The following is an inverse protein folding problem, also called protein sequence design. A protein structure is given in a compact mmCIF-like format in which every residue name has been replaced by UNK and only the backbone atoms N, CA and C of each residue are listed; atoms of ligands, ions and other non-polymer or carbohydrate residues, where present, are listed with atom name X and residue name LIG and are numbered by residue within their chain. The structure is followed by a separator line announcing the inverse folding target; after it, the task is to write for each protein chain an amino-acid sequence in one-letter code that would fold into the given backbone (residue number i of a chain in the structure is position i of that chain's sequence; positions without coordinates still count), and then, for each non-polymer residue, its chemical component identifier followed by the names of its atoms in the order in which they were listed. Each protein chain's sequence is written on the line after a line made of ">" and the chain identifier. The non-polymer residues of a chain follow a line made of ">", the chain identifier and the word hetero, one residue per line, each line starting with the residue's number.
data_IF_196012131787
#
_entry.id   IF_196012131787
#
_cell.length_a   1.000
_cell.length_b   1.000
_cell.length_c   1.000
_cell.angle_alpha   90.00
_cell.angle_beta   90.00
_cell.angle_gamma   90.00
#
_symmetry.space_group_name_H-M   'P 1'
#
loop_
_entity.id
_entity.type
_entity.pdbx_description
1 polymer ?
#
# COMPACT_ATOMS: atom_id res chain seq x y z
N UNK A 1 2.34 -50.24 23.14
CA UNK A 1 2.22 -48.87 22.07
C UNK A 1 2.41 -47.42 22.47
N UNK A 2 3.24 -46.85 22.14
CA UNK A 2 3.14 -45.74 22.63
C UNK A 2 3.27 -44.79 21.80
N UNK A 3 1.90 -44.05 21.87
CA UNK A 3 1.67 -42.87 21.42
C UNK A 3 2.64 -41.88 21.21
N UNK A 4 3.25 -41.28 20.32
CA UNK A 4 3.77 -39.93 20.48
C UNK A 4 3.61 -38.87 19.86
N UNK A 5 2.23 -38.50 21.00
CA UNK A 5 1.53 -37.09 20.78
C UNK A 5 3.03 -35.47 20.42
N UNK A 6 2.69 -35.82 19.00
CA UNK A 6 3.86 -34.59 18.77
C UNK A 6 2.47 -33.27 18.81
N UNK A 7 3.23 -32.94 20.49
CA UNK A 7 2.69 -31.24 21.25
C UNK A 7 3.69 -30.40 20.83
N UNK A 8 4.14 -30.27 19.40
CA UNK A 8 5.10 -29.14 19.30
C UNK A 8 4.34 -28.17 18.08
N UNK A 9 3.32 -27.24 18.43
CA UNK A 9 3.11 -26.47 17.74
C UNK A 9 3.11 -24.48 18.39
N UNK A 10 4.03 -24.18 18.92
CA UNK A 10 4.88 -22.87 19.08
C UNK A 10 4.27 -22.27 18.16
N UNK A 11 3.89 -21.27 18.21
CA UNK A 11 3.60 -20.16 17.19
C UNK A 11 5.12 -19.40 16.99
N UNK A 12 6.05 -20.21 15.95
CA UNK A 12 7.47 -19.45 15.50
C UNK A 12 6.62 -17.79 15.40
N UNK A 13 7.06 -16.95 16.19
CA UNK A 13 7.18 -15.81 16.36
C UNK A 13 7.63 -15.05 14.38
N UNK A 14 7.28 -15.14 13.92
CA UNK A 14 7.53 -14.77 12.48
C UNK A 14 8.50 -13.87 12.88
N UNK A 15 9.75 -13.37 13.09
CA UNK A 15 10.42 -12.34 13.30
C UNK A 15 10.42 -11.94 12.19
N UNK A 16 9.61 -10.66 11.89
CA UNK A 16 9.22 -9.50 11.34
C UNK A 16 10.59 -9.11 10.41
N UNK A 17 10.79 -9.60 9.32
CA UNK A 17 12.35 -9.55 8.51
C UNK A 17 12.47 -7.99 8.09
N UNK A 18 12.52 -6.94 8.94
CA UNK A 18 11.85 -5.71 8.53
C UNK A 18 13.07 -5.54 6.86
N UNK A 19 11.76 -4.96 6.37
CA UNK A 19 12.41 -5.27 4.37
C UNK A 19 13.46 -3.45 4.29
N UNK A 20 14.67 -3.56 4.79
CA UNK A 20 15.29 -2.30 4.76
C UNK A 20 14.79 -1.45 3.10
N UNK A 21 15.52 -2.78 1.86
CA UNK A 21 15.20 -2.29 0.90
C UNK A 21 13.43 -1.57 0.57
N UNK A 22 12.66 -1.95 0.92
CA UNK A 22 11.39 -1.34 0.89
C UNK A 22 11.03 -0.44 1.65
N UNK A 23 11.88 0.45 2.60
CA UNK A 23 11.58 1.20 3.26
C UNK A 23 12.40 2.45 2.50
N UNK A 24 13.82 1.80 2.55
CA UNK A 24 14.93 3.11 1.48
C UNK A 24 14.17 3.41 0.06
N UNK A 25 13.35 2.62 -0.58
CA UNK A 25 12.75 3.01 -1.84
C UNK A 25 11.63 3.84 -1.05
N UNK A 26 10.94 3.46 -0.32
CA UNK A 26 9.15 4.31 0.01
C UNK A 26 9.76 5.86 0.81
N UNK A 27 11.00 5.71 1.60
CA UNK A 27 12.15 6.89 1.71
C UNK A 27 12.28 7.86 0.90
N UNK A 28 13.25 7.50 -0.47
CA UNK A 28 13.55 8.18 -1.17
C UNK A 28 12.19 8.74 -2.45
N UNK A 29 11.61 7.52 -2.61
CA UNK A 29 10.34 7.90 -3.27
C UNK A 29 9.23 8.92 -2.62
N UNK A 30 9.26 9.24 -1.33
CA UNK A 30 8.91 9.95 -0.66
C UNK A 30 9.64 11.43 -0.77
N UNK A 31 10.93 11.39 -0.46
CA UNK A 31 11.75 12.88 -0.66
C UNK A 31 11.84 13.47 -1.98
N UNK A 32 11.41 12.10 -3.22
CA UNK A 32 11.75 12.81 -4.61
C UNK A 32 10.10 13.31 -4.19
N UNK A 33 9.32 12.99 -4.65
CA UNK A 33 7.88 13.08 -4.92
C UNK A 33 7.21 14.28 -4.26
N UNK A 34 7.48 14.44 -3.01
CA UNK A 34 6.97 15.60 -2.19
C UNK A 34 7.81 16.59 -2.74
N UNK A 35 9.16 16.27 -2.61
CA UNK A 35 10.33 17.79 -2.81
C UNK A 35 9.91 18.36 -4.40
N UNK A 36 9.97 17.03 -5.44
CA UNK A 36 9.70 17.80 -6.67
C UNK A 36 8.21 18.19 -6.68
N UNK A 37 7.04 17.98 -6.15
CA UNK A 37 5.56 18.50 -5.74
C UNK A 37 5.91 19.96 -5.22
N UNK A 38 6.26 19.65 -3.96
CA UNK A 38 6.53 21.09 -3.44
C UNK A 38 7.36 22.23 -4.07
N UNK A 39 8.59 21.97 -5.26
CA UNK A 39 8.58 23.27 -6.09
C UNK A 39 8.10 23.30 -7.30
N UNK A 40 7.15 21.99 -7.57
CA UNK A 40 6.08 22.40 -8.86
C UNK A 40 5.27 23.34 -8.61
N UNK A 41 4.67 23.40 -7.35
CA UNK A 41 3.57 23.89 -6.60
C UNK A 41 3.96 25.36 -6.62
N UNK A 42 5.16 25.80 -6.53
CA UNK A 42 5.79 27.70 -6.23
C UNK A 42 5.60 27.97 -7.81
N UNK A 43 5.44 27.02 -9.37
CA UNK A 43 5.82 27.65 -10.92
C UNK A 43 4.30 28.25 -10.68
N UNK A 44 4.81 29.40 -11.73
CA UNK A 44 3.23 29.82 -12.49
C UNK A 44 2.40 29.24 -12.93
N UNK A 45 2.33 27.92 -13.46
CA UNK A 45 1.66 26.82 -13.94
C UNK A 45 1.21 25.93 -12.83
N UNK A 46 0.94 25.68 -11.37
CA UNK A 46 0.90 25.65 -10.14
C UNK A 46 -0.80 24.34 -10.71
N UNK A 47 -1.33 25.22 -11.16
CA UNK A 47 -2.68 24.75 -11.18
C UNK A 47 -2.93 23.54 -11.95
N UNK A 48 -2.14 23.12 -13.23
CA UNK A 48 -1.86 21.92 -13.85
C UNK A 48 -1.03 21.24 -13.34
N UNK A 49 0.17 21.42 -12.64
CA UNK A 49 0.35 20.07 -11.67
C UNK A 49 -0.72 19.76 -10.67
N UNK A 50 -1.41 20.61 -9.97
CA UNK A 50 -2.30 19.88 -9.16
C UNK A 50 -2.77 18.59 -9.70
N UNK A 51 -3.55 19.33 -11.01
CA UNK A 51 -4.40 18.46 -11.67
C UNK A 51 -3.81 17.14 -12.48
N UNK A 52 -2.80 17.36 -13.28
CA UNK A 52 -1.57 15.97 -13.05
C UNK A 52 -1.21 15.24 -11.85
N UNK A 53 -1.14 15.89 -11.20
CA UNK A 53 -0.36 15.01 -9.96
C UNK A 53 -2.25 14.65 -9.14
N UNK A 54 -3.57 14.71 -9.04
CA UNK A 54 -4.23 14.13 -8.90
C UNK A 54 -4.69 13.30 -9.66
N UNK A 55 -4.83 13.60 -11.14
CA UNK A 55 -5.31 12.13 -11.98
C UNK A 55 -4.42 11.13 -12.14
N UNK A 56 -2.69 11.29 -11.91
CA UNK A 56 -1.86 10.69 -11.28
C UNK A 56 -2.10 10.16 -10.12
N UNK A 57 -2.42 10.23 -9.28
CA UNK A 57 -3.07 9.68 -7.59
C UNK A 57 -3.94 8.34 -7.75
N UNK A 58 -4.96 9.15 -8.47
CA UNK A 58 -5.96 8.50 -8.82
C UNK A 58 -5.69 7.02 -9.35
N UNK A 59 -5.25 7.40 -10.82
CA UNK A 59 -4.84 6.56 -11.83
C UNK A 59 -3.71 5.30 -11.06
N UNK A 60 -3.41 5.85 -10.25
CA UNK A 60 -1.85 4.97 -9.06
C UNK A 60 -2.94 3.66 -8.21
N UNK A 61 -3.64 4.74 -7.40
CA UNK A 61 -4.57 4.03 -7.18
C UNK A 61 -6.03 3.32 -7.37
N UNK A 62 -6.35 3.18 -8.27
CA UNK A 62 -7.49 2.50 -8.83
C UNK A 62 -6.72 0.93 -9.63
N UNK A 63 -5.43 1.44 -10.70
CA UNK A 63 -4.76 0.54 -10.88
C UNK A 63 -4.02 -0.52 -9.75
N UNK A 64 -4.03 -0.05 -8.66
CA UNK A 64 -3.64 -1.23 -7.64
C UNK A 64 -4.60 -1.98 -7.33
N UNK A 65 -5.62 -0.81 -7.14
CA UNK A 65 -6.78 -1.90 -6.30
C UNK A 65 -7.80 -2.67 -7.63
N UNK A 66 -7.93 -2.29 -8.70
CA UNK A 66 -8.25 -3.53 -9.59
C UNK A 66 -6.53 -4.72 -9.73
N UNK A 67 -5.67 -4.51 -9.81
CA UNK A 67 -4.66 -5.24 -9.84
C UNK A 67 -4.77 -6.26 -8.86
N UNK A 68 -5.13 -5.97 -8.04
CA UNK A 68 -5.52 -6.61 -6.44
C UNK A 68 -6.82 -7.39 -6.66
N UNK A 69 -7.08 -7.00 -7.25
CA UNK A 69 -9.05 -7.28 -7.31
C UNK A 69 -9.72 -7.13 -6.29
N UNK A 70 -9.58 -5.53 -5.95
CA UNK A 70 -10.11 -5.43 -4.41
C UNK A 70 -9.98 -6.30 -3.04
N UNK A 71 -8.57 -6.28 -3.15
CA UNK A 71 -7.96 -7.41 -2.01
C UNK A 71 -9.24 -8.88 -1.91
N UNK A 72 -10.06 -8.53 -2.85
CA UNK A 72 -11.29 -10.23 -2.33
C UNK A 72 -10.36 -11.80 -1.88
N UNK A 73 -9.13 -11.08 -2.10
CA UNK A 73 -8.18 -12.67 -2.07
C UNK A 73 -7.25 -12.77 -0.92
N UNK A 74 -7.17 -11.73 -0.19
CA UNK A 74 -6.52 -11.46 0.76
C UNK A 74 -6.93 -12.12 2.01
N UNK A 75 -5.72 -12.83 3.01
CA UNK A 75 -6.09 -13.64 4.19
C UNK A 75 -7.39 -14.91 3.78
N UNK A 76 -7.50 -15.07 2.27
CA UNK A 76 -8.39 -16.64 1.90
C UNK A 76 -7.37 -17.76 2.48
N UNK A 77 -8.51 -18.06 3.57
CA UNK A 77 -8.03 -19.89 3.56
C UNK A 77 -8.51 -20.89 3.15
N UNK A 78 -8.02 -21.85 2.99
CA UNK A 78 -8.50 -23.01 2.43
C UNK A 78 -10.30 -23.66 2.96
N UNK A 79 -10.36 -23.55 3.74
CA UNK A 79 -11.58 -23.89 4.30
C UNK A 79 -12.91 -22.58 4.03
N UNK A 80 -12.16 -21.56 3.83
CA UNK A 80 -13.22 -20.26 2.78
C UNK A 80 -13.62 -20.72 1.65
N UNK A 81 -12.96 -21.31 0.65
CA UNK A 81 -13.45 -21.72 -0.39
C UNK A 81 -14.12 -22.87 -0.29
N UNK A 82 -14.98 -22.62 -1.92
CA UNK A 82 -16.28 -23.41 -1.86
C UNK A 82 -15.86 -25.70 -2.02
N UNK A 83 -16.70 -26.28 -1.49
CA UNK A 83 -16.13 -27.42 -1.14
C UNK A 83 -16.32 -28.24 -2.86
N UNK A 84 -16.85 -27.04 -3.93
CA UNK A 84 -17.20 -28.01 -4.89
C UNK A 84 -15.20 -27.42 -5.61
N UNK A 85 -14.59 -26.93 -5.19
CA UNK A 85 -12.87 -26.95 -5.66
C UNK A 85 -12.52 -28.18 -5.12
N UNK A 86 -11.31 -28.94 -6.41
CA UNK A 86 -10.71 -29.45 -5.73
C UNK A 86 -9.18 -28.78 -4.89
N UNK A 87 -8.60 -29.66 -4.09
CA UNK A 87 -7.62 -29.28 -3.43
C UNK A 87 -6.47 -28.57 -4.16
N UNK A 88 -6.08 -28.97 -5.51
CA UNK A 88 -5.36 -28.43 -6.45
C UNK A 88 -6.00 -26.93 -6.97
N UNK A 89 -6.96 -26.75 -7.32
CA UNK A 89 -7.58 -25.43 -7.53
C UNK A 89 -7.65 -24.11 -6.11
N UNK A 90 -7.77 -24.66 -4.68
CA UNK A 90 -7.75 -24.41 -3.80
C UNK A 90 -6.18 -23.60 -3.81
N UNK A 91 -5.48 -24.46 -3.91
CA UNK A 91 -4.01 -24.30 -3.98
C UNK A 91 -3.52 -22.97 -4.77
N UNK A 92 -3.95 -23.21 -6.02
CA UNK A 92 -4.18 -22.56 -7.31
C UNK A 92 -4.29 -20.94 -7.14
N UNK A 93 -5.41 -20.94 -6.52
CA UNK A 93 -6.11 -19.87 -5.80
C UNK A 93 -5.36 -18.90 -5.29
N UNK A 94 -5.18 -19.75 -3.77
CA UNK A 94 -4.23 -18.82 -2.84
C UNK A 94 -3.26 -18.60 -3.48
N UNK A 95 -2.26 -18.91 -3.85
CA UNK A 95 -1.05 -18.70 -4.66
C UNK A 95 -1.22 -17.52 -5.71
N UNK A 96 -1.77 -17.64 -6.51
CA UNK A 96 -2.44 -16.26 -7.73
C UNK A 96 -2.74 -15.26 -6.81
N UNK A 97 -3.36 -15.11 -5.48
CA UNK A 97 -3.42 -14.00 -4.46
C UNK A 97 -2.42 -13.65 -4.09
N UNK A 98 -1.46 -14.42 -3.69
CA UNK A 98 -0.20 -14.22 -2.86
C UNK A 98 0.62 -13.47 -3.85
N UNK A 99 0.69 -14.12 -4.91
CA UNK A 99 1.68 -13.74 -6.40
C UNK A 99 0.94 -12.36 -6.77
N UNK A 100 0.31 -11.93 -6.97
CA UNK A 100 -0.04 -10.99 -7.23
C UNK A 100 0.11 -9.89 -5.99
N UNK A 101 0.05 -9.85 -4.91
CA UNK A 101 -0.34 -8.88 -3.38
C UNK A 101 1.57 -8.88 -3.47
N UNK A 102 2.20 -9.74 -3.53
CA UNK A 102 3.95 -9.69 -3.68
C UNK A 102 4.67 -9.07 -4.78
N UNK A 103 3.99 -9.39 -6.08
CA UNK A 103 3.95 -8.07 -6.95
C UNK A 103 3.79 -6.82 -7.08
N UNK A 104 3.13 -6.71 -6.36
CA UNK A 104 2.16 -5.07 -6.00
C UNK A 104 2.49 -4.66 -5.23
N UNK A 105 3.82 -5.14 -4.10
CA UNK A 105 4.28 -4.18 -3.11
C UNK A 105 4.97 -3.33 -3.55
N UNK A 106 5.52 -3.35 -4.88
CA UNK A 106 6.67 -1.75 -5.39
C UNK A 106 5.51 -0.80 -5.79
N UNK A 107 4.50 -0.74 -5.50
CA UNK A 107 3.56 0.12 -6.44
C UNK A 107 2.85 0.77 -5.36
N UNK A 108 3.11 0.39 -3.97
CA UNK A 108 2.77 0.83 -2.82
C UNK A 108 4.29 2.26 -2.02
N UNK A 109 4.72 1.60 -2.91
CA UNK A 109 6.16 2.59 -2.58
C UNK A 109 6.06 3.52 -3.39
N UNK A 110 5.73 3.89 -4.55
CA UNK A 110 4.56 5.22 -4.69
C UNK A 110 3.98 5.31 -4.51
N UNK A 111 2.29 4.91 -4.56
CA UNK A 111 0.71 5.35 -3.92
C UNK A 111 1.60 6.12 -2.46
N UNK A 112 2.14 5.53 -1.60
CA UNK A 112 2.03 6.40 0.02
C UNK A 112 2.91 7.50 -0.18
N UNK A 113 3.74 7.63 -0.96
CA UNK A 113 4.48 8.85 -0.90
C UNK A 113 3.23 10.47 -2.03
N UNK A 114 2.74 9.38 -3.24
CA UNK A 114 1.99 10.31 -3.38
C UNK A 114 0.11 10.64 -2.22
N UNK A 115 -0.49 9.86 -1.63
CA UNK A 115 -1.29 9.86 -0.14
C UNK A 115 -0.59 10.69 0.62
N UNK A 116 0.64 10.44 1.46
CA UNK A 116 1.47 11.43 2.22
C UNK A 116 0.92 12.92 1.90
N UNK A 117 2.02 13.15 0.46
CA UNK A 117 2.13 14.57 -0.27
C UNK A 117 0.36 15.20 -0.25
N UNK A 118 -0.56 14.58 -0.78
CA UNK A 118 -2.18 14.64 -0.35
C UNK A 118 -2.55 15.23 1.18
N UNK A 119 -2.30 14.29 1.47
CA UNK A 119 -2.38 14.38 2.99
C UNK A 119 -1.71 15.60 3.99
N UNK A 120 -0.48 16.38 3.76
CA UNK A 120 -0.06 17.46 3.69
C UNK A 120 -0.77 18.53 3.37
N UNK A 121 -1.33 18.21 1.74
CA UNK A 121 -1.57 19.59 1.48
C UNK A 121 -3.00 19.98 1.72
N UNK A 122 -3.57 18.81 2.47
CA UNK A 122 -5.00 18.80 2.58
C UNK A 122 -4.88 19.44 4.44
N UNK A 123 -3.73 19.21 5.11
CA UNK A 123 -3.33 19.44 6.27
C UNK A 123 -3.23 20.86 6.28
N UNK A 124 -2.48 21.38 5.19
CA UNK A 124 -2.13 23.22 5.07
C UNK A 124 -3.61 23.76 4.43
N UNK A 125 -4.17 23.38 3.95
CA UNK A 125 -5.53 23.97 3.27
C UNK A 125 -6.59 24.24 4.63
N UNK A 126 -6.43 22.82 5.45
CA UNK A 126 -7.50 23.07 6.77
C UNK A 126 -6.66 23.83 8.11
N UNK A 127 -5.45 23.43 8.41
CA UNK A 127 -5.20 23.55 9.38
C UNK A 127 -4.10 25.07 9.39
N UNK A 128 -3.88 25.73 8.17
CA UNK A 128 -2.53 26.64 7.59
C UNK A 128 -3.40 28.35 8.42
N UNK A 129 -4.90 28.06 7.46
CA UNK A 129 -5.50 29.41 8.34
C UNK A 129 -5.99 29.50 9.62
N UNK A 130 -6.27 28.21 10.12
CA UNK A 130 -6.65 28.01 11.23
C UNK A 130 -5.56 28.64 12.60
N UNK A 131 -3.90 28.21 12.30
CA UNK A 131 -3.12 28.52 12.89
C UNK A 131 -2.99 30.25 12.77
N UNK A 132 -2.79 30.91 11.90
CA UNK A 132 -2.66 32.01 11.30
C UNK A 132 -3.25 33.12 11.79
N UNK A 133 -4.48 32.16 12.09
CA UNK A 133 -5.69 33.30 12.98
C UNK A 133 -5.67 32.65 14.49
N UNK A 134 -5.09 31.85 14.97
CA UNK A 134 -4.77 31.40 16.14
C UNK A 134 -3.39 32.40 17.30
N UNK A 135 -2.18 32.36 16.01
CA UNK A 135 -1.31 33.44 16.52
C UNK A 135 -0.75 34.74 16.19
N UNK A 136 -1.84 35.77 15.18
CA UNK A 136 -2.23 36.53 14.99
C UNK A 136 -3.52 37.14 15.35
#
# INVERSE_FOLDING_TARGET
>A
MKVKRNDDRRPEASANRFNWKLLLALTLNTIVIFGFYRYAITQRYYFYVMWAYMAATSALVIGYVVYNRGFSRRGVTRDMLPDTMTEDEKQAFIEDGERRMKKSKWMLTLIIPFIVTFAVDVLELFVGEQLVRLFN
#
